data_IF_247019799646
#
_entry.id   IF_247019799646
#
_cell.length_a   1.000
_cell.length_b   1.000
_cell.length_c   1.000
_cell.angle_alpha   90.00
_cell.angle_beta   90.00
_cell.angle_gamma   90.00
#
_symmetry.space_group_name_H-M   'P 1'
#
loop_
_entity.id
_entity.type
_entity.pdbx_description
1 polymer ?
#
# COMPACT_ATOMS: atom_id res chain seq x y z
N UNK A 1 -80.84 2.97 -13.74
CA UNK A 1 -79.66 4.08 -14.29
C UNK A 1 -79.38 4.31 -12.74
N UNK A 2 -77.94 4.93 -12.75
CA UNK A 2 -77.09 5.19 -11.43
C UNK A 2 -76.21 3.92 -10.86
N UNK A 3 -75.09 3.44 -12.10
CA UNK A 3 -73.70 3.71 -11.33
C UNK A 3 -73.26 4.17 -10.17
N UNK A 4 -72.44 3.86 -8.99
CA UNK A 4 -71.45 4.43 -8.43
C UNK A 4 -70.40 3.47 -8.20
N UNK A 5 -69.35 4.24 -8.29
CA UNK A 5 -68.24 3.23 -8.40
C UNK A 5 -67.48 3.41 -7.31
N UNK A 6 -66.86 2.75 -6.40
CA UNK A 6 -65.61 3.30 -5.38
C UNK A 6 -64.72 2.80 -5.33
N UNK A 7 -64.16 3.98 -6.11
CA UNK A 7 -62.40 3.40 -6.01
C UNK A 7 -61.66 3.04 -4.44
N UNK A 8 -60.47 2.32 -4.87
CA UNK A 8 -59.61 1.98 -3.49
C UNK A 8 -58.84 2.80 -2.69
N UNK A 9 -58.31 2.06 -1.61
CA UNK A 9 -57.01 2.67 -1.27
C UNK A 9 -56.29 1.17 -0.71
N UNK A 10 -55.56 1.19 -1.70
CA UNK A 10 -54.47 -0.10 -1.70
C UNK A 10 -53.07 0.85 -0.84
N UNK A 11 -52.92 0.04 0.58
CA UNK A 11 -52.15 0.95 1.41
C UNK A 11 -50.51 0.48 0.78
N UNK A 12 -49.54 1.34 0.25
CA UNK A 12 -48.62 0.50 -0.40
C UNK A 12 -47.95 1.28 1.00
N UNK A 13 -47.45 -0.16 1.58
CA UNK A 13 -46.59 -0.55 2.61
C UNK A 13 -45.46 -0.35 1.67
N UNK A 14 -44.46 1.03 1.82
CA UNK A 14 -43.23 0.96 1.62
C UNK A 14 -42.08 -0.25 2.34
N UNK A 15 -41.61 -1.02 1.50
CA UNK A 15 -40.44 -1.58 2.62
C UNK A 15 -39.38 -1.00 2.62
N UNK A 16 -38.98 -0.14 3.65
CA UNK A 16 -37.72 0.16 3.80
C UNK A 16 -36.44 -0.79 3.62
N UNK A 17 -35.93 -0.82 2.77
CA UNK A 17 -34.59 -1.43 2.62
C UNK A 17 -33.52 -1.02 3.30
N UNK A 18 -33.30 -2.06 4.66
CA UNK A 18 -32.12 -1.31 5.28
C UNK A 18 -31.07 -1.28 4.15
N UNK A 19 -30.17 0.33 4.51
CA UNK A 19 -29.14 -0.14 3.33
C UNK A 19 -28.14 -1.25 4.16
N UNK A 20 -27.85 -1.63 3.32
CA UNK A 20 -26.63 -2.72 2.65
C UNK A 20 -25.12 -1.43 3.45
N UNK A 21 -25.49 -1.89 4.64
CA UNK A 21 -23.96 -1.05 5.62
C UNK A 21 -22.70 -1.10 4.37
N UNK A 22 -22.15 -0.29 3.72
CA UNK A 22 -21.12 -0.45 3.05
C UNK A 22 -19.75 -0.31 4.28
N UNK A 23 -19.43 -1.70 3.86
CA UNK A 23 -17.55 -1.60 5.35
C UNK A 23 -17.01 -0.03 4.81
N UNK A 24 -16.92 0.26 6.27
CA UNK A 24 -16.15 1.20 6.29
C UNK A 24 -14.68 1.09 5.83
N UNK A 25 -13.92 1.29 4.75
CA UNK A 25 -12.30 0.73 4.40
C UNK A 25 -11.78 1.56 5.51
N UNK A 26 -11.69 2.59 6.22
CA UNK A 26 -11.05 2.77 7.43
C UNK A 26 -11.01 1.99 8.94
N UNK A 27 -11.68 1.07 8.69
CA UNK A 27 -11.90 0.06 9.21
C UNK A 27 -11.38 -1.37 9.15
N UNK A 28 -10.95 -1.25 7.92
CA UNK A 28 -10.81 -2.84 6.89
C UNK A 28 -9.21 -2.71 7.44
N UNK A 29 -8.81 -3.99 8.43
CA UNK A 29 -7.64 -4.55 8.46
C UNK A 29 -7.38 -4.94 7.29
N UNK A 30 -6.02 -5.09 7.06
CA UNK A 30 -5.46 -5.58 5.87
C UNK A 30 -4.33 -5.91 5.68
N UNK A 31 -3.43 -7.04 5.38
CA UNK A 31 -2.79 -8.05 6.46
C UNK A 31 -1.24 -7.46 5.61
N UNK A 32 -0.37 -7.09 6.44
CA UNK A 32 1.05 -6.26 5.72
C UNK A 32 0.66 -5.00 5.92
N UNK A 33 -0.44 -3.96 6.25
CA UNK A 33 -0.84 -2.73 6.24
C UNK A 33 -1.32 -2.47 7.20
N UNK A 34 -0.94 -1.21 7.53
CA UNK A 34 -1.44 -0.69 9.03
C UNK A 34 -2.83 -0.44 8.94
N UNK A 35 -3.62 0.12 9.82
CA UNK A 35 -4.84 0.75 9.53
C UNK A 35 -4.33 2.27 9.30
N UNK A 36 -5.75 2.36 8.64
CA UNK A 36 -5.72 4.30 8.30
C UNK A 36 -5.47 5.05 9.15
N UNK A 37 -4.81 6.05 8.63
CA UNK A 37 -4.42 6.80 9.84
C UNK A 37 -4.77 8.15 8.98
N UNK A 38 -5.21 9.53 9.27
CA UNK A 38 -5.64 10.64 8.07
C UNK A 38 -4.38 11.63 8.14
N UNK A 39 -3.77 11.98 7.33
CA UNK A 39 -2.70 12.97 6.32
C UNK A 39 -2.44 14.55 7.74
N UNK A 40 -1.67 13.66 8.19
CA UNK A 40 -1.19 14.93 9.68
C UNK A 40 0.13 15.01 9.63
N UNK A 41 0.98 16.15 9.57
CA UNK A 41 2.70 16.31 9.84
C UNK A 41 3.01 15.46 10.49
N UNK A 42 2.12 14.73 11.54
CA UNK A 42 3.39 14.36 12.88
C UNK A 42 3.06 12.88 12.01
N UNK A 43 2.02 12.64 11.63
CA UNK A 43 2.43 10.95 10.68
C UNK A 43 2.87 10.62 9.41
N UNK A 44 3.13 11.91 8.92
CA UNK A 44 4.80 11.79 7.75
C UNK A 44 6.07 12.53 7.90
N UNK A 45 5.66 12.81 9.16
CA UNK A 45 7.32 13.39 9.16
C UNK A 45 8.30 12.76 9.43
N UNK A 46 8.33 11.51 9.68
CA UNK A 46 9.86 10.70 8.96
C UNK A 46 9.42 9.95 8.00
N UNK A 47 8.83 10.44 7.20
CA UNK A 47 8.49 9.61 5.69
C UNK A 47 8.95 10.87 4.33
N UNK A 48 9.65 10.18 3.86
CA UNK A 48 9.21 11.32 2.18
C UNK A 48 8.63 10.07 1.61
N UNK A 49 7.22 10.59 1.38
CA UNK A 49 6.17 10.38 0.65
C UNK A 49 7.13 10.54 -0.81
N UNK A 50 6.09 10.04 -2.23
CA UNK A 50 6.25 10.12 -3.30
C UNK A 50 6.30 11.97 -3.39
N UNK A 51 6.72 13.00 -4.71
CA UNK A 51 6.79 12.13 -5.44
C UNK A 51 8.68 11.95 -5.83
N UNK A 52 8.94 10.47 -6.46
CA UNK A 52 10.74 10.00 -6.66
C UNK A 52 10.71 10.33 -8.11
N UNK A 53 10.03 10.31 -8.79
CA UNK A 53 9.89 10.67 -10.69
C UNK A 53 8.95 11.94 -11.00
N UNK A 54 9.19 12.24 -11.81
CA UNK A 54 8.02 12.79 -12.71
C UNK A 54 6.78 12.39 -12.89
N UNK A 55 6.86 11.16 -13.43
CA UNK A 55 5.58 10.29 -13.22
C UNK A 55 5.14 10.66 -12.34
N UNK A 56 5.78 10.25 -11.03
CA UNK A 56 4.84 10.17 -9.39
C UNK A 56 4.55 11.14 -9.46
N UNK A 57 5.11 12.38 -9.58
CA UNK A 57 4.19 14.17 -9.60
C UNK A 57 3.24 14.26 -10.06
N UNK A 58 2.85 13.85 -11.55
CA UNK A 58 2.28 14.24 -12.13
C UNK A 58 0.76 13.74 -11.45
N UNK A 59 1.28 12.10 -11.54
CA UNK A 59 -0.07 10.96 -11.04
C UNK A 59 -0.31 12.22 -9.61
N UNK A 60 0.42 12.16 -8.83
CA UNK A 60 0.10 12.84 -7.24
C UNK A 60 -1.14 14.01 -7.59
N UNK A 61 -0.52 14.87 -8.34
CA UNK A 61 -0.77 16.12 -8.36
C UNK A 61 -2.42 15.85 -8.98
N UNK A 62 -2.61 15.40 -10.14
CA UNK A 62 -3.80 14.83 -10.89
C UNK A 62 -4.90 14.12 -10.10
N UNK A 63 -4.06 13.40 -9.40
CA UNK A 63 -5.34 12.56 -8.14
C UNK A 63 -6.09 13.76 -7.30
N UNK A 64 -4.78 14.26 -6.01
CA UNK A 64 -5.00 15.47 -5.28
C UNK A 64 -6.08 16.75 -6.20
N UNK A 65 -6.33 16.83 -6.79
CA UNK A 65 -6.81 18.16 -7.59
C UNK A 65 -8.55 16.73 -8.27
N UNK A 66 -8.34 15.76 -8.28
CA UNK A 66 -9.43 15.34 -9.18
C UNK A 66 -10.50 14.82 -7.62
N UNK A 67 -9.59 14.48 -6.66
CA UNK A 67 -10.72 14.90 -5.66
C UNK A 67 -10.96 15.92 -4.84
N UNK A 68 -10.20 16.56 -5.15
CA UNK A 68 -10.51 18.37 -4.39
C UNK A 68 -11.69 18.73 -5.55
N UNK A 69 -11.88 18.36 -6.73
CA UNK A 69 -13.06 18.66 -7.80
C UNK A 69 -14.36 18.22 -7.09
N UNK A 70 -14.22 16.43 -7.24
CA UNK A 70 -15.12 15.97 -6.64
C UNK A 70 -15.87 15.98 -5.22
N UNK A 71 -15.04 16.67 -4.13
CA UNK A 71 -15.86 17.37 -3.29
C UNK A 71 -16.18 18.44 -3.10
N UNK A 72 -15.86 19.61 -3.81
CA UNK A 72 -16.53 20.61 -4.15
C UNK A 72 -17.80 20.59 -5.54
N UNK A 73 -17.95 19.30 -5.98
CA UNK A 73 -19.19 19.23 -7.07
C UNK A 73 -20.00 18.82 -5.80
N UNK A 74 -20.09 18.02 -4.95
CA UNK A 74 -21.43 17.79 -3.58
C UNK A 74 -21.17 18.63 -2.43
N UNK A 75 -20.96 19.97 -2.75
CA UNK A 75 -20.99 20.67 -1.52
C UNK A 75 -20.06 20.49 -0.28
N UNK A 76 -18.89 19.38 -0.24
CA UNK A 76 -18.16 18.93 0.66
C UNK A 76 -16.79 18.42 0.91
N UNK A 77 -16.27 18.70 1.95
CA UNK A 77 -14.80 19.14 2.04
C UNK A 77 -13.84 17.03 1.72
N UNK A 78 -13.11 17.20 1.30
CA UNK A 78 -12.08 16.26 0.92
C UNK A 78 -10.91 15.94 1.98
N UNK A 79 -11.22 14.41 2.97
CA UNK A 79 -9.95 14.35 3.79
C UNK A 79 -9.14 13.57 3.36
N UNK A 80 -7.81 13.51 3.65
CA UNK A 80 -7.10 12.87 2.72
C UNK A 80 -6.52 12.07 4.17
N UNK A 81 -6.32 10.54 3.70
CA UNK A 81 -5.74 9.50 4.72
C UNK A 81 -4.85 8.68 3.72
N UNK A 82 -3.52 8.02 4.59
CA UNK A 82 -2.57 6.99 4.57
C UNK A 82 -3.01 6.10 5.30
N UNK A 83 -2.10 5.00 4.79
CA UNK A 83 -1.68 3.65 5.31
C UNK A 83 -0.55 2.62 5.02
N UNK A 84 0.50 2.49 5.68
CA UNK A 84 2.08 2.26 5.42
C UNK A 84 1.69 0.66 5.02
N UNK A 85 2.40 0.48 4.01
CA UNK A 85 2.85 -1.31 4.40
C UNK A 85 3.80 -1.44 5.48
N UNK A 86 4.02 -2.94 5.76
CA UNK A 86 4.86 -3.36 6.99
C UNK A 86 6.42 -3.14 6.33
N UNK A 87 6.52 -3.01 5.35
CA UNK A 87 7.98 -3.24 4.35
C UNK A 87 8.76 -1.93 4.93
N UNK A 88 8.16 -0.32 4.94
CA UNK A 88 8.44 0.62 4.81
C UNK A 88 9.47 0.64 6.55
N UNK A 89 8.75 0.43 7.49
CA UNK A 89 9.35 0.07 8.91
C UNK A 89 10.99 -1.25 9.07
N UNK A 90 10.53 -2.21 7.88
CA UNK A 90 11.61 -3.29 8.25
C UNK A 90 12.92 -3.22 6.98
N UNK A 91 12.14 -1.96 5.98
CA UNK A 91 13.63 -2.33 5.07
C UNK A 91 13.98 -0.50 4.27
N UNK A 92 13.28 0.00 4.85
CA UNK A 92 13.21 1.76 5.12
C UNK A 92 12.58 1.98 3.67
N UNK A 93 11.95 1.25 3.55
CA UNK A 93 11.02 1.41 2.09
C UNK A 93 9.71 0.67 2.26
N UNK A 94 9.11 1.36 1.36
CA UNK A 94 7.90 0.46 0.44
C UNK A 94 7.09 1.51 -0.04
N UNK A 95 5.51 0.65 0.10
CA UNK A 95 4.41 1.45 -0.67
C UNK A 95 3.31 1.96 0.86
N UNK A 96 2.93 3.61 0.28
CA UNK A 96 1.99 3.60 0.96
C UNK A 96 0.75 3.56 0.17
N UNK A 97 -0.58 3.78 0.55
CA UNK A 97 -1.77 4.11 0.52
C UNK A 97 -2.35 5.19 0.57
N UNK A 98 -2.35 6.47 -0.74
CA UNK A 98 -3.15 7.56 -0.14
C UNK A 98 -4.78 7.12 -0.58
N UNK A 99 -5.18 7.95 0.61
CA UNK A 99 -7.16 7.71 0.19
C UNK A 99 -7.53 9.19 0.60
N UNK A 100 -8.63 9.28 -0.42
CA UNK A 100 -9.17 10.48 -0.42
C UNK A 100 -10.36 10.19 0.23
N UNK A 101 -11.27 10.96 1.34
CA UNK A 101 -12.72 10.46 1.63
C UNK A 101 -13.71 11.50 1.66
N UNK A 102 -14.50 11.60 1.31
CA UNK A 102 -15.56 12.50 0.73
C UNK A 102 -16.97 12.23 1.70
N UNK A 103 -17.21 13.20 2.37
CA UNK A 103 -18.32 13.13 3.27
C UNK A 103 -18.12 11.58 4.11
N UNK A 104 -17.19 11.59 4.64
CA UNK A 104 -17.10 10.05 5.70
C UNK A 104 -16.37 8.39 4.35
N UNK A 105 -16.70 8.84 3.17
CA UNK A 105 -17.00 7.77 2.46
C UNK A 105 -15.39 7.48 1.51
N UNK A 106 -14.58 6.34 1.35
CA UNK A 106 -13.68 6.75 0.30
C UNK A 106 -13.89 6.70 -0.94
N UNK A 107 -13.50 7.90 -1.76
CA UNK A 107 -13.87 8.46 -2.62
C UNK A 107 -12.96 8.14 -3.80
N UNK A 108 -11.74 7.33 -3.56
CA UNK A 108 -11.04 7.08 -4.54
C UNK A 108 -9.21 6.77 -3.25
N UNK A 109 -8.29 5.57 -3.78
CA UNK A 109 -7.20 5.48 -3.12
C UNK A 109 -6.55 5.12 -4.13
N UNK A 110 -4.80 4.76 -3.99
CA UNK A 110 -3.82 4.77 -4.80
C UNK A 110 -2.92 4.40 -4.08
N UNK A 111 -1.84 3.41 -4.71
CA UNK A 111 -0.17 3.52 -4.20
C UNK A 111 -0.06 4.04 -4.42
N UNK A 112 1.46 4.68 -3.56
CA UNK A 112 2.65 5.56 -3.42
C UNK A 112 4.12 5.19 -2.99
N UNK A 113 4.94 4.96 -3.22
CA UNK A 113 6.13 4.75 -2.52
C UNK A 113 6.57 5.92 -1.03
N UNK A 114 7.43 5.45 0.00
CA UNK A 114 7.81 6.09 0.83
C UNK A 114 8.98 5.20 0.61
N UNK A 115 9.67 6.27 1.38
CA UNK A 115 10.83 6.05 2.32
C UNK A 115 10.78 6.31 4.08
N UNK A 116 11.49 5.64 4.57
CA UNK A 116 11.78 5.93 5.90
C UNK A 116 12.47 7.02 6.03
N UNK A 117 12.77 7.70 6.64
CA UNK A 117 13.51 9.45 6.72
C UNK A 117 14.53 9.03 7.80
N UNK A 118 14.00 8.78 8.81
CA UNK A 118 14.42 8.05 10.64
C UNK A 118 15.68 7.20 10.44
N UNK A 119 15.28 6.54 8.82
CA UNK A 119 16.58 5.66 8.67
C UNK A 119 17.54 6.51 7.74
N UNK A 120 19.00 6.00 8.23
CA UNK A 120 19.94 6.53 7.05
C UNK A 120 19.47 5.63 5.84
N UNK A 121 19.64 6.90 4.69
CA UNK A 121 19.46 6.60 3.31
C UNK A 121 20.13 5.56 2.77
N UNK A 122 21.13 4.96 3.18
CA UNK A 122 21.70 3.42 3.12
C UNK A 122 21.35 2.83 3.91
N UNK A 123 20.12 1.80 3.98
CA UNK A 123 19.71 0.97 4.84
C UNK A 123 20.41 -0.29 4.24
N UNK A 124 21.33 -0.57 5.03
CA UNK A 124 21.90 -1.52 4.91
C UNK A 124 20.90 -2.36 5.55
N UNK A 125 20.59 -3.23 5.00
CA UNK A 125 19.71 -4.95 4.96
C UNK A 125 20.95 -6.28 5.01
N UNK A 126 20.57 -6.93 5.87
CA UNK A 126 21.38 -8.25 5.67
C UNK A 126 20.32 -9.33 5.81
N UNK A 127 20.49 -10.67 5.63
CA UNK A 127 19.45 -11.84 5.04
C UNK A 127 19.22 -12.26 6.65
N UNK A 128 18.28 -12.82 6.49
CA UNK A 128 17.62 -13.27 7.34
C UNK A 128 16.27 -13.99 7.31
N UNK A 129 16.70 -15.00 6.32
CA UNK A 129 15.52 -16.11 6.22
C UNK A 129 15.52 -17.05 7.54
N UNK A 130 14.03 -17.18 7.68
CA UNK A 130 13.23 -18.35 9.08
C UNK A 130 13.53 -19.73 7.95
N UNK A 131 13.29 -19.84 6.86
CA UNK A 131 12.89 -21.20 6.21
C UNK A 131 14.57 -21.82 5.34
N UNK A 132 15.47 -22.52 6.05
CA UNK A 132 16.98 -22.39 5.45
C UNK A 132 17.76 -21.69 5.80
N UNK A 133 19.04 -21.86 5.12
CA UNK A 133 20.34 -21.15 5.67
C UNK A 133 20.65 -19.86 4.75
N UNK A 134 19.33 -19.21 4.40
CA UNK A 134 19.51 -17.97 3.24
C UNK A 134 18.35 -17.88 2.41
N UNK A 135 18.81 -16.75 1.64
CA UNK A 135 17.84 -16.54 0.38
C UNK A 135 18.60 -16.64 -0.86
N UNK A 136 17.66 -16.83 -1.70
CA UNK A 136 18.21 -17.63 -3.50
C UNK A 136 17.85 -16.07 -4.03
N UNK A 137 19.25 -15.51 -4.54
CA UNK A 137 19.42 -14.65 -5.60
C UNK A 137 19.24 -14.75 -7.10
N UNK A 138 18.04 -14.48 -7.66
CA UNK A 138 17.57 -14.70 -8.40
C UNK A 138 17.84 -13.53 -9.55
N UNK A 139 17.40 -13.61 -11.02
CA UNK A 139 17.56 -12.37 -12.30
C UNK A 139 16.83 -11.81 -12.71
N UNK A 140 15.53 -12.52 -11.99
CA UNK A 140 14.37 -11.73 -11.97
C UNK A 140 13.53 -11.79 -10.98
N UNK A 141 12.11 -11.03 -10.36
CA UNK A 141 11.53 -11.48 -9.98
C UNK A 141 10.24 -12.23 -10.01
N UNK A 142 10.67 -13.44 -9.50
CA UNK A 142 9.77 -14.87 -10.18
C UNK A 142 11.07 -15.91 -9.20
N UNK A 143 9.78 -16.90 -8.92
CA UNK A 143 11.00 -18.09 -8.39
C UNK A 143 10.87 -19.41 -9.43
N UNK A 144 10.54 -18.91 -10.14
CA UNK A 144 10.34 -19.42 -11.80
C UNK A 144 12.14 -19.02 -12.68
N UNK A 145 12.57 -17.59 -12.24
CA UNK A 145 13.79 -17.39 -12.83
C UNK A 145 15.34 -17.30 -12.16
N UNK A 146 16.30 -17.45 -13.18
CA UNK A 146 17.33 -18.31 -12.88
C UNK A 146 17.89 -18.34 -11.94
N UNK A 147 18.47 -18.86 -10.57
CA UNK A 147 18.93 -19.00 -9.66
C UNK A 147 20.45 -18.15 -9.80
N UNK A 148 21.07 -16.84 -9.58
CA UNK A 148 22.08 -16.87 -9.67
C UNK A 148 23.28 -16.65 -8.65
N UNK A 149 22.44 -17.19 -6.85
CA UNK A 149 23.55 -17.29 -6.39
C UNK A 149 22.07 -17.57 -4.96
N UNK A 150 22.55 -18.25 -4.06
CA UNK A 150 22.21 -18.26 -2.51
C UNK A 150 23.13 -17.68 -1.62
N UNK A 151 22.69 -16.63 -1.05
CA UNK A 151 22.94 -15.60 -0.30
C UNK A 151 22.59 -16.51 1.32
N UNK A 152 23.92 -16.65 2.19
CA UNK A 152 23.76 -17.24 3.35
C UNK A 152 23.18 -16.32 3.68
N UNK A 153 22.12 -16.65 5.68
CA UNK A 153 21.80 -15.57 6.41
C UNK A 153 22.98 -15.05 7.25
N UNK A 154 23.11 -13.74 7.15
CA UNK A 154 23.86 -12.69 7.72
C UNK A 154 24.69 -12.01 6.60
N UNK A 155 24.46 -12.56 5.41
CA UNK A 155 25.12 -11.70 4.22
C UNK A 155 24.34 -10.38 4.49
N UNK A 156 25.06 -9.24 3.94
CA UNK A 156 24.58 -8.10 3.53
C UNK A 156 24.55 -7.83 2.07
N UNK A 157 22.90 -7.30 1.93
CA UNK A 157 22.31 -6.70 0.90
C UNK A 157 22.72 -5.38 0.43
N UNK A 158 22.76 -4.74 -0.36
CA UNK A 158 23.33 -2.85 -0.78
C UNK A 158 21.90 -2.91 -2.01
N UNK A 159 21.06 -1.95 -1.77
CA UNK A 159 19.93 -1.19 -2.51
C UNK A 159 20.67 0.54 -2.88
N UNK A 160 21.10 0.56 -3.96
CA UNK A 160 21.56 1.93 -4.93
C UNK A 160 20.67 2.55 -5.33
N UNK A 161 19.26 2.27 -5.72
CA UNK A 161 18.42 2.67 -6.09
C UNK A 161 16.54 2.21 -5.10
N UNK A 162 16.76 2.95 -4.33
CA UNK A 162 15.62 3.36 -3.35
C UNK A 162 15.05 4.59 -4.03
N UNK A 163 13.38 4.65 -3.90
CA UNK A 163 12.96 3.76 -3.17
C UNK A 163 12.25 2.44 -4.21
N UNK A 164 12.04 2.79 -5.66
CA UNK A 164 11.61 2.03 -6.38
C UNK A 164 12.30 0.43 -6.22
N UNK A 165 12.71 0.10 -4.92
CA UNK A 165 13.45 -1.54 -4.96
C UNK A 165 12.63 -2.51 -4.90
N UNK A 166 11.13 -2.48 -4.43
CA UNK A 166 10.33 -2.95 -4.08
C UNK A 166 9.55 -3.48 -5.21
N UNK A 167 9.11 -4.79 -5.83
CA UNK A 167 8.15 -5.30 -6.60
C UNK A 167 7.13 -6.29 -5.94
N UNK A 168 5.67 -6.61 -5.98
CA UNK A 168 5.07 -7.27 -5.45
C UNK A 168 4.56 -8.35 -6.98
N UNK A 169 4.71 -9.51 -6.95
CA UNK A 169 4.22 -10.21 -8.39
C UNK A 169 2.83 -10.81 -8.11
N UNK A 170 2.53 -11.53 -9.19
CA UNK A 170 1.22 -11.84 -8.97
C UNK A 170 0.49 -13.08 -8.29
N UNK A 171 1.51 -13.21 -7.40
CA UNK A 171 1.22 -14.27 -6.33
C UNK A 171 1.46 -13.40 -5.11
N UNK A 172 1.72 -12.30 -5.28
CA UNK A 172 1.73 -11.51 -3.54
C UNK A 172 2.51 -11.43 -3.38
N UNK A 173 3.86 -12.43 -3.45
CA UNK A 173 5.04 -12.59 -3.14
C UNK A 173 5.67 -11.08 -2.90
N UNK A 174 6.18 -10.68 -2.32
CA UNK A 174 6.93 -9.11 -2.20
C UNK A 174 8.80 -9.37 -2.65
N UNK A 175 9.12 -9.01 -3.82
CA UNK A 175 10.67 -8.67 -4.16
C UNK A 175 11.31 -7.77 -3.37
N UNK A 176 12.82 -8.01 -3.56
CA UNK A 176 13.52 -7.38 -3.07
C UNK A 176 14.43 -6.37 -4.41
N UNK A 177 14.78 -5.74 -4.86
CA UNK A 177 15.86 -5.62 -5.70
C UNK A 177 17.56 -5.27 -5.12
N UNK A 178 18.02 -6.17 -5.27
CA UNK A 178 19.95 -6.05 -5.00
C UNK A 178 20.31 -5.58 -5.70
N UNK A 179 21.44 -4.59 -5.43
CA UNK A 179 22.66 -4.39 -6.52
C UNK A 179 23.83 -4.69 -5.77
N UNK A 180 23.93 -5.20 -4.61
CA UNK A 180 25.29 -5.76 -3.72
C UNK A 180 24.76 -7.43 -3.36
N UNK A 181 25.56 -8.29 -3.19
CA UNK A 181 26.95 -8.16 -4.03
C UNK A 181 27.05 -8.68 -5.64
N UNK A 182 26.16 -8.61 -6.21
CA UNK A 182 25.51 -8.40 -7.44
C UNK A 182 23.85 -7.89 -7.80
N UNK A 183 23.79 -7.71 -8.95
CA UNK A 183 22.27 -7.15 -9.38
C UNK A 183 21.63 -8.04 -8.97
N UNK A 184 20.25 -8.22 -8.90
CA UNK A 184 19.41 -9.52 -8.46
C UNK A 184 18.20 -8.93 -7.99
N UNK A 185 17.60 -10.24 -7.61
CA UNK A 185 16.63 -10.06 -6.72
C UNK A 185 16.27 -10.91 -5.70
N UNK A 186 15.91 -10.60 -4.48
CA UNK A 186 15.24 -11.55 -3.80
C UNK A 186 14.16 -11.65 -2.84
N UNK A 187 13.78 -12.94 -2.55
CA UNK A 187 12.09 -12.45 -1.89
C UNK A 187 11.98 -11.98 -0.65
N UNK A 188 11.30 -10.97 -0.20
CA UNK A 188 11.57 -9.95 0.80
C UNK A 188 10.67 -10.78 1.60
N UNK A 189 9.56 -10.74 1.44
CA UNK A 189 8.06 -12.09 2.02
C UNK A 189 7.81 -12.73 1.23
N UNK A 190 7.15 -13.52 1.69
CA UNK A 190 6.52 -14.88 0.97
C UNK A 190 4.85 -13.96 0.43
N UNK A 191 4.44 -13.08 1.04
CA UNK A 191 3.38 -12.61 0.66
C UNK A 191 3.38 -11.11 1.76
N UNK A 192 2.56 -10.42 1.33
CA UNK A 192 2.30 -9.07 2.67
C UNK A 192 1.81 -9.45 3.86
N UNK A 193 2.62 -8.91 4.93
CA UNK A 193 2.42 -9.35 6.80
C UNK A 193 3.16 -11.09 6.46
N UNK A 194 3.54 -11.40 5.78
CA UNK A 194 4.40 -12.23 5.89
C UNK A 194 5.63 -12.29 6.58
N UNK A 195 6.48 -13.16 7.68
CA UNK A 195 8.05 -13.07 7.50
C UNK A 195 8.58 -12.47 6.62
N UNK A 196 9.40 -11.26 7.20
CA UNK A 196 10.51 -10.41 6.46
C UNK A 196 12.20 -11.40 6.21
N UNK A 197 12.47 -11.93 4.96
CA UNK A 197 13.69 -12.43 5.13
C UNK A 197 14.91 -11.42 5.25
N UNK A 198 14.97 -10.39 5.77
CA UNK A 198 15.35 -9.49 5.38
C UNK A 198 15.72 -8.60 6.62
N UNK A 199 16.00 -8.20 7.68
CA UNK A 199 16.44 -7.12 8.14
C UNK A 199 17.48 -5.95 8.33
N UNK A 200 17.35 -4.47 9.20
CA UNK A 200 18.07 -3.69 9.29
C UNK A 200 19.10 -4.00 9.92
N UNK A 201 20.79 -3.97 9.22
CA UNK A 201 21.96 -4.80 9.73
C UNK A 201 22.00 -3.79 11.39
N UNK A 202 22.24 -4.37 12.52
CA UNK A 202 22.66 -3.62 14.13
C UNK A 202 23.73 -2.91 13.24
N UNK A 203 23.73 -1.93 14.03
CA UNK A 203 24.48 -0.49 14.21
C UNK A 203 25.83 -1.34 15.23
#
# INVERSE_FOLDING_TARGET
>A
MNKRIIVGVLALLGTISPSQGVANPLAETVLGWSPWQQEIAEVTANYQVGPFSNGDALALSSWGLYCTEQAQATNSEATYWFRFDDLIQYLGTGHIEHGCLINGEMYTSGPLVAINTALNHQVCLAVNADIGNGLILRREASTSSEVLRILPNGTTVGLESLPHAIYTDQTGRQWLRVDQPQFGWVSAAAQAGAHLNLQICSR
#
